data_IF_858551996737
#
_entry.id   IF_858551996737
#
_cell.length_a   1.000
_cell.length_b   1.000
_cell.length_c   1.000
_cell.angle_alpha   90.00
_cell.angle_beta   90.00
_cell.angle_gamma   90.00
#
_symmetry.space_group_name_H-M   'P 1'
#
loop_
_entity.id
_entity.type
_entity.pdbx_description
1 polymer ?
#
# COMPACT_ATOMS: atom_id res chain seq x y z
N UNK A 1 -23.74 22.36 -11.29
CA UNK A 1 -23.59 20.86 -12.09
C UNK A 1 -23.36 19.75 -10.52
N UNK A 2 -24.15 18.84 -10.39
CA UNK A 2 -23.93 18.23 -9.77
C UNK A 2 -22.67 17.07 -9.83
N UNK A 3 -21.82 17.42 -8.82
CA UNK A 3 -20.42 16.60 -8.36
C UNK A 3 -21.08 15.23 -8.59
N UNK A 4 -20.86 14.38 -9.71
CA UNK A 4 -20.45 12.67 -9.73
C UNK A 4 -19.96 11.93 -8.94
N UNK A 5 -20.55 11.09 -8.32
CA UNK A 5 -19.87 10.38 -7.22
C UNK A 5 -18.92 9.16 -8.34
N UNK A 6 -17.92 9.12 -8.05
CA UNK A 6 -17.06 7.88 -8.83
C UNK A 6 -16.67 7.18 -7.63
N UNK A 7 -17.50 6.44 -7.72
CA UNK A 7 -16.78 5.11 -6.55
C UNK A 7 -15.41 4.29 -7.33
N UNK A 8 -15.13 3.28 -6.59
CA UNK A 8 -14.45 2.84 -6.98
C UNK A 8 -14.36 1.97 -8.06
N UNK A 9 -15.69 0.91 -7.86
CA UNK A 9 -16.07 -0.08 -9.39
C UNK A 9 -15.70 0.85 -10.58
N UNK A 10 -16.34 2.31 -10.45
CA UNK A 10 -16.56 3.28 -11.57
C UNK A 10 -14.85 3.13 -11.90
N UNK A 11 -14.75 4.01 -11.29
CA UNK A 11 -12.98 4.60 -11.51
C UNK A 11 -12.69 2.96 -12.30
N UNK A 12 -12.29 1.97 -11.54
CA UNK A 12 -11.52 0.66 -12.18
C UNK A 12 -11.95 0.55 -13.45
N UNK A 13 -13.39 0.40 -13.58
CA UNK A 13 -14.05 0.30 -15.21
C UNK A 13 -13.75 1.29 -16.36
N UNK A 14 -13.54 2.33 -15.79
CA UNK A 14 -13.31 3.24 -16.52
C UNK A 14 -11.79 3.34 -16.60
N UNK A 15 -10.67 3.12 -15.70
CA UNK A 15 -9.43 3.23 -16.24
C UNK A 15 -9.12 1.82 -17.04
N UNK A 16 -9.74 0.62 -17.06
CA UNK A 16 -9.19 -0.63 -17.85
C UNK A 16 -10.08 -0.31 -19.15
N UNK A 17 -11.09 0.73 -19.52
CA UNK A 17 -11.63 1.59 -20.94
C UNK A 17 -10.15 2.57 -21.23
N UNK A 18 -9.17 2.58 -20.59
CA UNK A 18 -8.87 3.70 -20.69
C UNK A 18 -9.03 5.20 -20.99
N UNK A 19 -10.25 5.47 -20.30
CA UNK A 19 -10.69 6.80 -20.54
C UNK A 19 -10.40 7.80 -19.03
N UNK A 20 -9.79 8.95 -20.26
CA UNK A 20 -8.99 10.14 -18.97
C UNK A 20 -9.54 10.43 -17.99
N UNK A 21 -11.08 10.83 -17.60
CA UNK A 21 -11.19 11.55 -16.76
C UNK A 21 -11.26 10.39 -15.02
N UNK A 22 -11.23 8.96 -15.30
CA UNK A 22 -10.91 7.89 -14.52
C UNK A 22 -9.73 7.60 -13.90
N UNK A 23 -8.83 7.78 -14.72
CA UNK A 23 -7.16 7.99 -14.46
C UNK A 23 -6.84 8.99 -13.78
N UNK A 24 -7.20 10.10 -14.20
CA UNK A 24 -6.98 11.58 -13.76
C UNK A 24 -7.92 11.07 -12.45
N UNK A 25 -8.76 11.01 -12.16
CA UNK A 25 -9.61 10.41 -10.43
C UNK A 25 -8.32 9.11 -9.94
N UNK A 26 -7.90 8.22 -10.64
CA UNK A 26 -6.90 7.00 -9.81
C UNK A 26 -6.09 7.79 -9.31
N UNK A 27 -5.13 8.61 -10.66
CA UNK A 27 -3.68 9.44 -9.61
C UNK A 27 -4.14 10.21 -8.76
N UNK A 28 -5.42 10.98 -8.93
CA UNK A 28 -5.74 12.00 -7.60
C UNK A 28 -5.56 11.31 -6.62
N UNK A 29 -6.39 10.12 -6.55
CA UNK A 29 -6.91 9.26 -4.99
C UNK A 29 -5.45 8.21 -5.10
N UNK A 30 -4.97 7.60 -5.84
CA UNK A 30 -3.73 6.56 -5.11
C UNK A 30 -2.15 7.50 -5.42
N UNK A 31 -1.98 7.80 -6.25
CA UNK A 31 -0.50 8.42 -6.16
C UNK A 31 0.18 8.62 -4.72
N UNK A 32 -0.24 9.84 -3.71
CA UNK A 32 -0.40 10.36 -2.88
C UNK A 32 0.25 8.80 -1.89
N UNK A 33 -0.66 7.89 -2.29
CA UNK A 33 -0.65 6.54 -1.23
C UNK A 33 0.68 5.65 -1.79
N UNK A 34 0.87 5.62 -3.06
CA UNK A 34 1.80 4.97 -3.76
C UNK A 34 3.48 6.37 -3.06
N UNK A 35 3.28 7.35 -3.37
CA UNK A 35 4.54 8.03 -2.74
C UNK A 35 5.11 7.75 -1.56
N UNK A 36 4.02 7.53 -0.55
CA UNK A 36 4.23 7.45 1.07
C UNK A 36 4.62 6.31 0.83
N UNK A 37 4.51 5.16 0.48
CA UNK A 37 4.62 3.43 0.73
C UNK A 37 6.22 3.43 -0.56
N UNK A 38 6.59 4.25 -1.04
CA UNK A 38 8.17 4.80 -1.08
C UNK A 38 8.66 5.35 -0.27
N UNK A 39 8.50 6.20 0.14
CA UNK A 39 9.39 7.04 1.08
C UNK A 39 8.83 6.14 2.24
N UNK A 40 8.08 5.13 3.01
CA UNK A 40 8.56 4.59 4.21
C UNK A 40 9.20 3.33 3.77
N UNK A 41 9.04 2.75 2.92
CA UNK A 41 9.67 1.32 2.66
C UNK A 41 10.64 1.34 2.36
N UNK A 42 11.33 2.17 1.26
CA UNK A 42 11.98 2.49 0.19
C UNK A 42 13.21 3.80 0.56
N UNK A 43 12.77 4.65 1.40
CA UNK A 43 13.28 6.07 1.23
C UNK A 43 14.92 6.23 1.82
N UNK A 44 15.81 4.52 2.19
CA UNK A 44 17.25 4.54 3.10
C UNK A 44 17.68 3.96 1.43
N UNK A 45 16.89 4.04 0.20
CA UNK A 45 17.81 3.76 -1.41
C UNK A 45 18.14 5.10 -1.97
N UNK A 46 17.49 6.55 -1.12
CA UNK A 46 17.87 7.35 -2.20
C UNK A 46 16.95 7.35 -3.59
N UNK A 47 15.96 6.69 -3.85
CA UNK A 47 15.29 6.45 -5.20
C UNK A 47 14.45 8.35 -5.32
N UNK A 48 14.68 8.94 -6.04
CA UNK A 48 14.02 9.73 -6.70
C UNK A 48 12.63 8.77 -7.16
N UNK A 49 11.67 10.08 -6.04
CA UNK A 49 10.56 9.35 -6.10
C UNK A 49 9.04 9.83 -7.39
N UNK A 50 9.24 10.79 -8.07
CA UNK A 50 8.69 11.03 -9.03
C UNK A 50 9.06 10.31 -10.46
N UNK A 51 9.78 10.22 -10.60
CA UNK A 51 9.99 9.06 -12.02
C UNK A 51 10.06 7.56 -11.58
N UNK A 52 9.85 6.81 -10.47
CA UNK A 52 9.12 6.22 -9.90
C UNK A 52 7.36 5.69 -10.15
N UNK A 53 7.11 7.15 -9.51
CA UNK A 53 5.68 7.42 -9.56
C UNK A 53 5.40 7.01 -10.90
N UNK A 54 5.80 7.68 -11.91
CA UNK A 54 5.49 8.01 -13.46
C UNK A 54 5.81 6.21 -14.01
N UNK A 55 6.57 5.64 -13.82
CA UNK A 55 7.44 4.16 -14.03
C UNK A 55 5.72 3.18 -13.05
N UNK A 56 5.58 3.27 -12.17
CA UNK A 56 4.21 2.76 -11.58
C UNK A 56 2.69 2.91 -12.14
N UNK A 57 2.74 4.28 -12.61
CA UNK A 57 1.41 4.12 -13.63
C UNK A 57 1.84 3.58 -14.86
N UNK A 58 2.28 4.24 -15.36
CA UNK A 58 3.18 3.67 -16.40
C UNK A 58 2.78 1.91 -16.88
N UNK A 59 3.16 1.60 -15.99
CA UNK A 59 3.36 -0.02 -15.89
C UNK A 59 2.13 -0.39 -15.56
N UNK A 60 1.14 0.69 -15.12
CA UNK A 60 -0.38 0.01 -14.99
C UNK A 60 -1.27 -0.23 -15.99
N UNK A 61 -0.97 1.18 -16.60
CA UNK A 61 -1.26 1.34 -18.12
C UNK A 61 -1.30 0.15 -19.38
N UNK A 62 0.35 -0.16 -19.36
CA UNK A 62 0.46 -0.99 -20.03
C UNK A 62 -0.01 -2.47 -20.67
N UNK A 63 -0.18 -3.30 -21.40
CA UNK A 63 -0.61 -4.18 -21.99
C UNK A 63 -2.03 -4.14 -21.83
N UNK A 64 -2.44 -2.58 -22.44
CA UNK A 64 -3.99 -2.65 -22.34
C UNK A 64 -4.12 -2.64 -21.04
N UNK A 65 -4.12 -1.99 -20.10
CA UNK A 65 -3.99 -2.00 -18.23
C UNK A 65 -4.57 -3.39 -18.02
N UNK A 66 -3.71 -4.30 -18.30
CA UNK A 66 -3.81 -5.78 -18.60
C UNK A 66 -3.94 -5.93 -16.97
N UNK A 67 -2.66 -5.34 -15.85
CA UNK A 67 -2.61 -5.02 -14.40
C UNK A 67 -3.82 -4.75 -13.51
N UNK A 68 -5.15 -3.83 -14.45
CA UNK A 68 -6.27 -3.53 -13.63
C UNK A 68 -7.15 -4.94 -14.06
N UNK A 69 -7.14 -5.28 -14.95
CA UNK A 69 -8.00 -6.52 -16.00
C UNK A 69 -8.02 -7.92 -15.18
N UNK A 70 -6.57 -7.81 -14.40
CA UNK A 70 -6.38 -9.00 -13.30
C UNK A 70 -6.64 -9.08 -12.40
N UNK A 71 -7.49 -8.01 -11.70
CA UNK A 71 -7.62 -7.63 -10.32
C UNK A 71 -9.08 -8.50 -9.94
N UNK A 72 -8.89 -9.31 -9.32
CA UNK A 72 -9.90 -10.37 -9.30
C UNK A 72 -11.15 -10.06 -7.74
N UNK A 73 -10.65 -8.82 -6.94
CA UNK A 73 -11.10 -8.33 -5.82
C UNK A 73 -12.34 -7.79 -6.15
N UNK A 74 -13.12 -7.69 -5.03
CA UNK A 74 -14.35 -6.98 -5.28
C UNK A 74 -14.49 -5.70 -4.41
N UNK A 75 -13.43 -4.84 -4.02
CA UNK A 75 -13.65 -3.96 -3.30
C UNK A 75 -12.35 -3.18 -2.89
N UNK A 76 -12.47 -1.67 -2.65
CA UNK A 76 -11.24 -0.67 -2.48
C UNK A 76 -10.12 -1.74 -1.97
N UNK A 77 -10.58 -2.32 -0.67
CA UNK A 77 -9.75 -2.92 0.64
C UNK A 77 -8.53 -4.05 -0.34
N UNK A 78 -9.38 -4.70 -0.98
CA UNK A 78 -8.40 -5.92 -1.79
C UNK A 78 -7.53 -5.23 -2.63
N UNK A 79 -8.13 -3.90 -3.46
CA UNK A 79 -7.46 -3.66 -4.50
C UNK A 79 -6.40 -3.01 -3.91
N UNK A 80 -6.21 -2.24 -2.49
CA UNK A 80 -5.10 -1.53 -1.83
C UNK A 80 -3.72 -2.29 -1.29
N UNK A 81 -4.42 -3.44 -1.47
CA UNK A 81 -3.19 -5.16 -1.15
C UNK A 81 -2.47 -5.40 -2.71
N UNK A 82 -2.87 -5.28 -3.68
CA UNK A 82 -3.13 -5.42 -4.97
C UNK A 82 -2.24 -4.33 -5.44
N UNK A 83 -2.59 -2.75 -5.30
CA UNK A 83 -1.82 -1.86 -5.80
C UNK A 83 -0.56 -1.85 -5.23
N UNK A 84 -0.70 -1.93 -3.74
CA UNK A 84 0.91 -1.83 -2.64
C UNK A 84 1.99 -3.03 -3.90
N UNK A 85 1.35 -4.09 -3.79
CA UNK A 85 2.44 -5.41 -4.76
C UNK A 85 3.24 -4.83 -5.69
N UNK A 86 2.17 -3.94 -6.15
CA UNK A 86 2.50 -3.44 -7.69
C UNK A 86 3.74 -2.22 -7.61
N UNK A 87 3.22 -1.10 -6.45
CA UNK A 87 4.35 -0.70 -6.18
C UNK A 87 5.59 -0.55 -5.60
N UNK A 88 5.51 -1.64 -5.20
CA UNK A 88 7.07 -2.45 -3.83
C UNK A 88 7.52 -3.18 -5.36
N UNK A 89 6.55 -3.75 -6.40
CA UNK A 89 7.77 -5.04 -7.25
C UNK A 89 8.17 -3.43 -8.34
N UNK A 90 7.61 -2.61 -8.83
CA UNK A 90 8.45 -1.50 -9.06
C UNK A 90 9.35 -0.84 -8.71
N UNK A 91 8.82 0.05 -7.56
CA UNK A 91 10.00 -0.02 -6.37
C UNK A 91 11.62 -0.82 -6.57
N UNK A 92 11.20 -2.09 -6.37
CA UNK A 92 12.49 -3.15 -5.94
C UNK A 92 13.42 -3.36 -7.33
N UNK A 93 12.69 -2.85 -8.56
CA UNK A 93 13.51 -3.06 -10.09
C UNK A 93 14.74 -1.81 -9.42
N UNK A 94 14.65 -0.64 -8.85
CA UNK A 94 15.78 0.61 -8.70
C UNK A 94 16.08 -0.16 -7.55
N UNK A 95 16.28 -1.02 -6.65
CA UNK A 95 17.27 -1.23 -5.50
C UNK A 95 18.61 -1.91 -6.66
N UNK A 96 19.65 -1.18 -6.45
CA UNK A 96 21.13 -0.80 -6.48
C UNK A 96 21.86 -1.71 -5.57
N UNK A 97 22.62 -2.87 -5.85
CA UNK A 97 23.44 -3.45 -4.47
C UNK A 97 23.14 -4.55 -3.80
N UNK A 98 23.90 -5.44 -3.25
CA UNK A 98 23.36 -6.38 -2.39
C UNK A 98 23.41 -5.30 -1.04
N UNK A 99 21.91 -5.05 -0.58
CA UNK A 99 21.61 -4.48 0.41
C UNK A 99 21.86 -5.64 1.51
N UNK A 100 22.69 -5.31 2.77
CA UNK A 100 23.63 -5.78 3.62
C UNK A 100 22.88 -6.74 4.15
N UNK A 101 23.77 -8.15 4.17
CA UNK A 101 22.48 -8.78 4.50
C UNK A 101 21.91 -8.81 6.37
N UNK A 102 20.69 -9.18 6.08
CA UNK A 102 19.90 -8.97 7.17
C UNK A 102 20.24 -9.99 8.35
N UNK A 103 20.94 -9.40 9.56
CA UNK A 103 21.04 -10.11 10.85
C UNK A 103 19.71 -10.73 11.07
N UNK A 104 18.16 -10.30 10.64
CA UNK A 104 17.02 -11.04 11.23
C UNK A 104 16.78 -11.98 10.19
N UNK A 105 16.84 -13.32 10.65
CA UNK A 105 15.91 -14.47 10.22
C UNK A 105 14.88 -14.79 10.36
N UNK A 106 13.86 -15.04 9.66
CA UNK A 106 12.58 -15.74 9.83
C UNK A 106 12.48 -15.99 10.84
N UNK A 107 13.27 -17.07 11.17
CA UNK A 107 12.94 -18.12 12.15
C UNK A 107 13.25 -17.13 13.21
N UNK A 108 14.02 -16.23 14.05
CA UNK A 108 14.18 -15.56 14.59
C UNK A 108 12.86 -14.23 15.10
N UNK A 109 12.27 -13.76 13.60
CA UNK A 109 11.18 -13.31 14.16
C UNK A 109 9.99 -14.18 14.78
N UNK A 110 9.75 -15.28 14.32
CA UNK A 110 8.86 -16.02 14.73
C UNK A 110 9.06 -17.01 16.17
N UNK A 111 10.45 -16.72 16.69
CA UNK A 111 10.76 -17.04 18.05
C UNK A 111 10.11 -15.68 18.76
N UNK A 112 10.36 -14.54 18.22
CA UNK A 112 10.09 -12.84 19.26
C UNK A 112 8.62 -12.85 18.81
N UNK A 113 7.77 -13.52 18.51
CA UNK A 113 5.96 -13.38 18.67
C UNK A 113 5.37 -14.66 19.01
N UNK A 114 6.70 -15.77 18.80
CA UNK A 114 5.51 -16.67 19.64
C UNK A 114 5.17 -16.60 21.30
N UNK A 115 3.83 -17.05 21.28
CA UNK A 115 2.98 -17.17 22.98
C UNK A 115 3.51 -15.31 22.84
N UNK A 116 3.14 -14.17 21.89
CA UNK A 116 2.90 -12.75 22.18
C UNK A 116 1.61 -12.49 21.60
N UNK A 117 0.97 -11.76 22.06
CA UNK A 117 -0.59 -11.61 21.94
C UNK A 117 -0.66 -10.98 20.69
N UNK A 118 -1.77 -11.12 19.70
CA UNK A 118 -1.56 -10.57 18.17
C UNK A 118 -1.57 -9.22 18.62
N UNK A 119 -2.31 -8.00 19.24
CA UNK A 119 -2.42 -6.61 19.24
C UNK A 119 -0.62 -6.53 19.40
N UNK A 120 0.41 -6.94 20.12
CA UNK A 120 1.45 -6.89 20.83
C UNK A 120 2.03 -7.03 19.16
N UNK A 121 2.01 -8.06 19.07
CA UNK A 121 2.66 -8.17 17.32
C UNK A 121 2.60 -7.29 16.22
N UNK A 122 1.42 -6.71 16.31
CA UNK A 122 1.03 -5.61 15.20
C UNK A 122 1.83 -4.21 15.32
N UNK A 123 1.53 -4.39 16.85
CA UNK A 123 2.35 -3.40 17.58
C UNK A 123 4.19 -3.13 16.76
N UNK A 124 4.28 -4.65 17.17
CA UNK A 124 5.90 -4.77 17.03
C UNK A 124 6.23 -4.73 15.43
N UNK A 125 5.86 -5.11 14.80
CA UNK A 125 5.39 -5.39 13.52
C UNK A 125 5.58 -4.07 12.59
N UNK A 126 4.87 -2.97 13.43
CA UNK A 126 4.50 -1.58 12.79
C UNK A 126 5.97 -0.74 13.48
N UNK A 127 6.85 -1.24 14.25
CA UNK A 127 7.69 -0.49 14.91
C UNK A 127 8.84 -1.34 14.10
N UNK A 128 9.12 -2.64 13.69
CA UNK A 128 9.93 -2.43 12.62
C UNK A 128 10.09 -2.10 11.80
N UNK A 129 9.38 -1.76 11.00
CA UNK A 129 8.60 -0.58 9.74
C UNK A 129 8.83 0.74 10.17
N UNK A 130 9.64 0.94 11.44
CA UNK A 130 10.19 2.39 11.84
C UNK A 130 8.65 3.51 12.21
N UNK A 131 7.26 2.93 12.40
CA UNK A 131 6.38 3.76 12.75
C UNK A 131 6.55 4.24 14.28
N UNK A 132 6.56 5.70 14.03
CA UNK A 132 5.98 6.00 15.70
C UNK A 132 5.13 6.03 16.32
N UNK A 133 4.82 5.55 17.70
CA UNK A 133 3.92 5.28 18.70
C UNK A 133 2.71 6.19 18.57
N UNK A 134 2.35 7.27 18.25
CA UNK A 134 0.99 7.97 17.76
C UNK A 134 0.76 7.83 16.29
N UNK A 135 2.07 7.27 15.13
CA UNK A 135 1.25 6.83 13.70
C UNK A 135 0.44 5.36 13.82
N UNK A 136 0.84 4.29 14.70
CA UNK A 136 0.48 3.27 15.01
C UNK A 136 -0.68 3.24 15.95
N UNK A 137 -1.04 3.52 16.89
CA UNK A 137 -2.28 3.61 17.36
C UNK A 137 -3.53 4.03 16.29
N UNK A 138 -2.87 4.92 15.57
CA UNK A 138 -4.08 5.52 14.47
C UNK A 138 -4.25 4.37 13.22
N UNK A 139 -3.13 3.94 12.89
CA UNK A 139 -3.11 2.64 11.78
C UNK A 139 -3.96 1.80 12.20
N UNK A 140 -3.55 1.37 13.85
CA UNK A 140 -4.30 0.10 14.51
C UNK A 140 -5.70 0.54 14.98
N UNK A 141 -6.19 1.49 15.19
CA UNK A 141 -6.83 2.22 15.80
C UNK A 141 -7.29 1.63 17.39
N UNK A 142 -6.25 1.71 18.21
CA UNK A 142 -5.77 1.23 19.57
C UNK A 142 -5.43 2.14 19.97
N UNK A 143 -6.07 2.56 21.44
CA UNK A 143 -5.20 3.12 22.77
C UNK A 143 -3.32 3.52 22.22
N UNK A 144 -3.49 4.87 22.93
CA UNK A 144 -1.35 4.58 23.11
C UNK A 144 -0.98 3.65 24.37
N UNK A 145 -1.71 3.75 25.00
CA UNK A 145 -1.42 2.97 26.38
C UNK A 145 -1.44 1.28 25.35
N UNK A 146 -2.24 1.13 24.87
CA UNK A 146 -1.46 -0.48 24.11
C UNK A 146 -0.56 -0.37 23.22
N UNK A 147 0.01 0.32 22.57
CA UNK A 147 0.90 0.73 21.62
C UNK A 147 2.09 0.94 22.96
N UNK A 148 2.39 1.47 23.74
CA UNK A 148 3.17 1.07 24.48
C UNK A 148 3.74 0.22 24.98
N UNK A 149 2.04 -0.79 25.93
CA UNK A 149 2.40 -2.12 26.33
C UNK A 149 2.94 -2.93 25.18
N UNK A 150 2.49 -2.97 24.16
CA UNK A 150 2.95 -3.85 23.24
C UNK A 150 4.48 -4.07 23.12
N UNK A 151 5.18 -2.46 22.76
CA UNK A 151 6.11 -2.83 22.49
C UNK A 151 7.18 -2.83 23.52
N UNK A 152 6.70 -2.73 24.84
CA UNK A 152 6.95 -3.04 26.15
C UNK A 152 7.59 -4.29 25.85
N UNK A 153 6.37 -5.19 25.75
CA UNK A 153 6.26 -6.79 25.76
C UNK A 153 7.48 -7.35 24.29
N UNK A 154 7.32 -6.50 23.62
CA UNK A 154 7.97 -7.25 22.47
C UNK A 154 9.62 -6.93 22.96
N UNK A 155 9.78 -5.85 23.46
CA UNK A 155 11.08 -5.78 23.70
C UNK A 155 11.90 -6.26 24.87
N UNK A 156 10.93 -6.61 26.23
CA UNK A 156 11.44 -7.71 27.06
C UNK A 156 11.58 -8.91 26.37
N UNK A 157 11.01 -9.74 25.84
CA UNK A 157 10.96 -10.37 24.50
C UNK A 157 12.42 -10.71 23.82
N UNK A 158 12.44 -9.19 23.45
CA UNK A 158 13.85 -9.36 22.47
C UNK A 158 14.93 -9.48 23.18
N UNK A 159 14.86 -8.83 24.72
CA UNK A 159 16.22 -9.02 25.73
C UNK A 159 16.60 -10.65 26.10
N UNK A 160 15.23 -10.97 26.31
CA UNK A 160 15.09 -12.48 26.52
C UNK A 160 15.57 -13.21 25.48
N UNK A 161 15.57 -13.41 23.99
CA UNK A 161 16.02 -13.81 22.90
C UNK A 161 17.31 -13.43 22.81
N UNK A 162 18.10 -12.40 22.76
CA UNK A 162 19.37 -11.85 22.45
C UNK A 162 20.22 -11.31 23.55
N UNK A 163 19.89 -11.36 24.67
CA UNK A 163 20.46 -11.16 26.29
C UNK A 163 21.14 -9.58 26.13
N UNK A 164 20.32 -8.65 24.98
CA UNK A 164 20.08 -7.04 25.55
C UNK A 164 18.97 -6.86 25.29
N UNK A 165 18.76 -5.41 25.94
CA UNK A 165 17.63 -4.79 25.81
C UNK A 165 18.01 -3.86 24.64
N UNK A 166 17.32 -3.56 23.05
CA UNK A 166 17.56 -2.77 22.09
C UNK A 166 16.31 -2.05 22.07
N UNK A 167 15.99 -0.91 22.43
CA UNK A 167 15.19 -0.19 22.34
C UNK A 167 14.65 0.06 21.14
N UNK A 168 15.38 0.30 20.14
CA UNK A 168 15.04 -0.12 18.22
C UNK A 168 15.19 -1.45 17.91
N UNK A 169 13.86 -2.15 18.16
CA UNK A 169 13.70 -2.99 17.22
C UNK A 169 14.52 -3.46 16.05
N UNK A 170 15.34 -4.12 15.80
CA UNK A 170 15.29 -4.35 14.40
C UNK A 170 14.38 -3.70 13.70
N UNK A 171 15.15 -3.00 12.29
CA UNK A 171 14.69 -2.70 11.15
C UNK A 171 13.84 -4.08 10.41
N UNK A 172 13.10 -3.83 9.50
CA UNK A 172 12.73 -4.77 8.84
C UNK A 172 13.17 -4.54 7.60
N UNK A 173 14.31 -5.32 6.95
CA UNK A 173 14.86 -4.70 5.52
C UNK A 173 13.72 -5.20 4.61
N UNK A 174 13.87 -4.68 3.45
CA UNK A 174 13.15 -4.69 2.46
C UNK A 174 12.92 -6.52 2.17
N UNK A 175 14.07 -7.11 2.26
CA UNK A 175 14.83 -8.20 1.42
C UNK A 175 14.10 -9.54 2.73
N UNK A 176 14.07 -9.34 3.90
CA UNK A 176 13.16 -10.12 4.54
C UNK A 176 11.77 -9.76 4.38
N UNK A 177 10.72 -8.48 4.11
CA UNK A 177 9.35 -8.47 4.04
C UNK A 177 9.67 -9.68 2.65
N UNK A 178 10.45 -9.37 1.16
CA UNK A 178 10.07 -9.90 0.21
C UNK A 178 9.94 -11.37 0.29
N UNK A 179 10.92 -11.87 1.68
CA UNK A 179 11.02 -13.78 1.86
C UNK A 179 9.33 -13.67 2.26
N UNK A 180 9.19 -13.13 3.25
CA UNK A 180 7.64 -13.02 3.81
C UNK A 180 6.57 -13.20 3.05
N UNK A 181 6.42 -12.19 1.80
CA UNK A 181 5.57 -12.05 1.04
C UNK A 181 5.58 -13.13 -0.02
N UNK A 182 6.58 -14.13 -0.05
CA UNK A 182 6.32 -15.51 -0.77
C UNK A 182 6.52 -16.64 -0.02
N UNK A 183 6.19 -16.29 1.06
CA UNK A 183 5.92 -17.55 1.98
C UNK A 183 4.63 -17.93 1.97
N UNK A 184 3.49 -17.39 1.23
CA UNK A 184 2.50 -17.95 1.09
C UNK A 184 1.72 -19.67 1.13
N UNK A 185 1.17 -19.90 2.77
CA UNK A 185 0.81 -21.44 2.93
C UNK A 185 -0.40 -21.39 2.17
N UNK A 186 -1.00 -22.73 2.53
CA UNK A 186 -2.15 -23.46 1.95
C UNK A 186 -3.34 -22.92 2.53
N UNK A 187 -3.07 -22.26 4.20
CA UNK A 187 -3.84 -22.95 4.82
C UNK A 187 -3.47 -20.68 5.47
N UNK A 188 -3.35 -19.93 4.47
CA UNK A 188 -3.40 -18.28 4.50
C UNK A 188 -4.31 -17.80 4.10
N UNK A 189 -5.03 -16.79 4.99
CA UNK A 189 -5.75 -16.18 4.74
C UNK A 189 -6.18 -15.60 3.50
N UNK A 190 -7.43 -15.31 3.10
CA UNK A 190 -7.27 -14.67 1.85
C UNK A 190 -7.98 -13.17 1.96
N UNK A 191 -6.91 -12.49 0.75
CA UNK A 191 -7.20 -10.67 1.55
C UNK A 191 -8.48 -10.11 1.92
N UNK A 192 -9.71 -10.54 0.95
CA UNK A 192 -11.09 -10.70 1.22
C UNK A 192 -11.43 -10.87 2.45
N UNK A 193 -11.05 -11.97 3.40
CA UNK A 193 -11.10 -12.16 4.60
C UNK A 193 -10.87 -11.55 6.00
N UNK A 194 -9.47 -11.03 4.92
CA UNK A 194 -8.70 -10.10 6.30
C UNK A 194 -9.03 -8.98 6.10
N UNK A 195 -9.87 -8.28 5.35
CA UNK A 195 -10.64 -7.05 5.00
C UNK A 195 -11.97 -7.28 5.49
N UNK A 196 -13.07 -8.32 5.60
CA UNK A 196 -14.37 -8.46 6.20
C UNK A 196 -13.64 -8.79 8.00
N UNK A 197 -12.52 -8.84 8.23
CA UNK A 197 -11.99 -8.91 9.60
C UNK A 197 -12.06 -7.27 10.41
N UNK A 198 -11.03 -6.74 9.33
CA UNK A 198 -10.64 -5.41 9.81
C UNK A 198 -12.61 -4.53 9.60
N UNK A 199 -12.70 -4.76 8.65
CA UNK A 199 -14.72 -3.99 8.86
C UNK A 199 -15.13 -4.88 9.35
N UNK A 200 -15.22 -5.50 10.39
CA UNK A 200 -16.13 -6.03 11.12
C UNK A 200 -17.00 -7.32 10.94
N UNK A 201 -16.63 -7.63 9.27
CA UNK A 201 -18.18 -8.09 8.67
C UNK A 201 -18.29 -9.71 9.12
N UNK A 202 -17.39 -10.24 9.88
CA UNK A 202 -17.45 -11.50 10.06
C UNK A 202 -17.67 -11.81 11.43
N UNK A 203 -18.60 -13.60 11.54
CA UNK A 203 -18.71 -13.71 12.62
C UNK A 203 -17.55 -13.93 13.83
N UNK A 204 -18.03 -14.00 15.12
CA UNK A 204 -16.94 -13.61 16.33
C UNK A 204 -16.12 -14.76 15.89
N UNK A 205 -16.93 -15.92 16.39
CA UNK A 205 -16.26 -17.17 16.12
C UNK A 205 -15.07 -17.68 14.73
N UNK A 206 -15.28 -17.15 13.42
CA UNK A 206 -14.77 -17.28 12.65
C UNK A 206 -13.44 -16.15 12.72
N UNK A 207 -13.79 -15.13 13.35
CA UNK A 207 -12.75 -14.09 13.58
C UNK A 207 -11.80 -14.78 14.77
N UNK A 208 -12.17 -15.09 15.71
CA UNK A 208 -11.00 -16.20 17.08
C UNK A 208 -10.03 -16.79 15.65
N UNK A 209 -10.55 -18.01 14.86
CA UNK A 209 -9.85 -18.81 14.32
C UNK A 209 -8.93 -17.98 13.51
N UNK A 210 -9.57 -16.63 12.59
CA UNK A 210 -8.68 -16.22 11.75
C UNK A 210 -7.06 -15.00 12.75
N UNK A 211 -7.99 -14.56 13.70
CA UNK A 211 -6.96 -14.42 15.08
C UNK A 211 -5.40 -14.87 15.70
N UNK A 212 -6.27 -16.29 15.55
CA UNK A 212 -5.30 -17.30 15.80
C UNK A 212 -4.27 -17.66 14.68
N UNK A 213 -4.52 -17.85 13.50
CA UNK A 213 -3.59 -17.73 12.20
C UNK A 213 -3.03 -17.02 12.11
N UNK A 214 -3.15 -15.59 12.34
CA UNK A 214 -2.67 -14.55 12.23
C UNK A 214 -1.26 -14.66 13.13
N UNK A 215 -1.77 -14.97 14.34
CA UNK A 215 -0.66 -14.65 15.57
C UNK A 215 0.29 -15.87 15.10
N UNK A 216 0.29 -16.73 14.25
CA UNK A 216 1.31 -17.58 14.17
C UNK A 216 1.71 -17.46 12.51
N UNK A 217 1.28 -16.45 11.93
CA UNK A 217 1.56 -16.48 10.11
C UNK A 217 2.45 -15.36 9.78
N UNK A 218 3.48 -15.17 9.98
CA UNK A 218 4.22 -13.84 9.39
C UNK A 218 3.33 -12.94 7.96
N UNK A 219 3.03 -13.87 6.85
CA UNK A 219 2.51 -13.94 6.17
C UNK A 219 0.95 -12.94 5.91
N UNK A 220 0.50 -13.60 6.93
CA UNK A 220 -0.92 -12.91 7.31
C UNK A 220 -0.81 -11.87 8.49
N UNK A 221 0.04 -11.84 8.90
CA UNK A 221 0.78 -10.69 10.24
C UNK A 221 1.01 -9.22 8.97
N UNK A 222 2.03 -9.56 8.25
CA UNK A 222 1.76 -8.41 6.89
C UNK A 222 0.90 -8.27 6.02
N UNK A 223 -0.14 -9.42 5.69
CA UNK A 223 -1.09 -8.56 4.72
C UNK A 223 -1.96 -7.53 6.00
N UNK A 224 -2.17 -8.39 6.90
CA UNK A 224 -3.10 -8.02 7.98
C UNK A 224 -2.87 -5.89 8.33
N UNK A 225 -1.50 -6.05 8.61
CA UNK A 225 -0.93 -4.90 9.04
C UNK A 225 -0.48 -3.69 7.76
N UNK A 226 -0.63 -4.53 6.53
CA UNK A 226 -0.84 -3.59 5.43
C UNK A 226 -1.35 -3.10 4.83
N UNK A 227 -2.58 -3.69 5.33
CA UNK A 227 -4.13 -3.24 4.80
C UNK A 227 -4.62 -2.02 5.77
N UNK A 228 -4.30 -2.30 6.78
CA UNK A 228 -4.67 -1.30 8.49
C UNK A 228 -3.99 -0.29 7.73
N UNK A 229 -1.98 0.09 7.56
CA UNK A 229 -1.76 0.80 7.01
C UNK A 229 -2.34 1.75 5.30
N UNK A 230 -2.35 1.07 5.42
CA UNK A 230 -2.95 1.28 3.53
C UNK A 230 -4.23 1.81 3.70
N UNK A 231 -5.27 1.74 4.47
CA UNK A 231 -6.46 2.06 4.72
C UNK A 231 -6.62 3.35 5.52
N UNK A 232 -5.12 3.60 6.15
CA UNK A 232 -4.84 5.05 6.72
C UNK A 232 -4.71 5.59 6.30
N UNK A 233 -3.39 5.44 5.31
CA UNK A 233 -2.79 6.57 4.92
C UNK A 233 -3.89 7.15 3.54
N UNK A 234 -4.31 6.19 2.74
CA UNK A 234 -5.13 6.30 1.77
C UNK A 234 -6.07 8.11 2.76
N UNK A 235 -6.71 7.83 3.48
CA UNK A 235 -7.87 8.56 3.77
C UNK A 235 -6.83 9.71 4.56
N UNK A 236 -5.49 9.78 4.64
CA UNK A 236 -5.19 11.28 5.49
C UNK A 236 -4.23 11.79 4.77
N UNK A 237 -3.93 11.43 3.52
CA UNK A 237 -2.55 12.01 2.63
C UNK A 237 -3.26 12.85 1.81
N UNK A 238 -3.26 14.04 1.91
CA UNK A 238 -3.68 15.17 0.75
C UNK A 238 -2.76 14.33 -0.73
N UNK A 239 -3.62 15.09 -1.61
CA UNK A 239 -3.36 14.74 -2.86
C UNK A 239 -2.01 15.60 -3.10
N UNK A 240 -1.29 14.77 -4.48
CA UNK A 240 -0.21 15.15 -4.56
C UNK A 240 -0.33 16.74 -5.18
N UNK A 241 0.81 17.35 -5.60
CA UNK A 241 0.77 18.81 -6.69
C UNK A 241 0.12 18.27 -7.89
N UNK A 242 -0.92 19.31 -8.20
CA UNK A 242 -1.68 19.38 -9.54
C UNK A 242 -0.51 19.02 -10.76
N UNK A 243 0.85 19.25 -10.71
CA UNK A 243 1.88 19.53 -11.40
C UNK A 243 2.36 18.02 -11.54
N UNK A 244 2.50 17.63 -10.48
CA UNK A 244 2.81 15.88 -10.33
C UNK A 244 1.67 14.94 -11.00
N UNK A 245 0.59 15.17 -11.16
CA UNK A 245 -0.55 14.28 -11.41
C UNK A 245 -0.62 14.77 -13.18
N UNK A 246 -0.26 16.28 -13.21
CA UNK A 246 -0.34 16.25 -14.64
C UNK A 246 0.52 15.73 -15.58
N UNK A 247 1.72 15.65 -14.65
CA UNK A 247 2.68 15.00 -15.30
C UNK A 247 3.12 13.37 -15.44
N UNK A 248 2.10 12.73 -14.30
CA UNK A 248 1.55 11.18 -14.42
C UNK A 248 1.13 11.07 -15.69
N UNK A 249 -0.37 12.06 -15.93
CA UNK A 249 -1.40 11.98 -16.89
C UNK A 249 -0.57 11.91 -18.13
N UNK A 250 0.05 12.38 -18.46
CA UNK A 250 1.15 13.12 -19.37
C UNK A 250 1.25 11.87 -20.35
N UNK A 251 1.97 10.81 -19.24
CA UNK A 251 2.36 9.28 -19.63
C UNK A 251 1.94 8.05 -19.99
N UNK A 252 0.41 7.96 -19.43
CA UNK A 252 -0.48 7.47 -19.46
C UNK A 252 -1.20 7.31 -21.08
N UNK A 253 -0.68 6.37 -21.82
CA UNK A 253 -1.05 6.09 -23.11
C UNK A 253 -2.54 6.04 -23.00
N UNK A 254 -3.30 6.95 -23.44
CA UNK A 254 -5.46 7.58 -22.73
C UNK A 254 -5.33 7.32 -24.44
N UNK A 255 -6.58 6.54 -24.01
CA UNK A 255 -7.27 6.02 -25.57
C UNK A 255 -8.35 7.65 -26.04
N UNK A 256 -7.84 8.21 -27.30
CA UNK A 256 -8.75 9.27 -27.39
C UNK A 256 -8.91 10.51 -26.76
N UNK A 257 -7.55 11.18 -26.63
CA UNK A 257 -7.35 12.97 -27.27
C UNK A 257 -8.29 13.48 -28.42
N UNK A 258 -9.57 13.49 -27.79
CA UNK A 258 -10.05 14.60 -28.86
C UNK A 258 -9.62 15.90 -28.49
N UNK A 259 -8.43 16.43 -29.17
CA UNK A 259 -7.89 17.20 -29.18
C UNK A 259 -8.98 18.38 -29.61
N UNK A 260 -8.83 19.54 -28.44
CA UNK A 260 -9.87 20.47 -29.01
C UNK A 260 -9.84 21.11 -29.92
N UNK A 261 -10.83 20.74 -31.05
CA UNK A 261 -10.61 21.00 -32.51
C UNK A 261 -10.40 22.62 -32.59
N UNK A 262 -9.22 22.71 -33.46
CA UNK A 262 -8.44 24.27 -33.01
C UNK A 262 -9.26 25.10 -33.93
N UNK A 263 -10.49 25.45 -33.54
CA UNK A 263 -10.92 26.39 -34.61
C UNK A 263 -10.21 26.91 -35.66
N UNK A 264 -10.89 26.40 -36.59
CA UNK A 264 -9.98 26.75 -38.23
C UNK A 264 -9.92 28.44 -38.41
N UNK A 265 -8.99 29.23 -38.63
CA UNK A 265 -8.78 30.73 -38.85
C UNK A 265 -9.83 30.91 -39.60
N UNK A 266 -10.28 30.01 -40.38
CA UNK A 266 -11.56 30.16 -41.45
C UNK A 266 -12.57 30.79 -40.66
N UNK A 267 -13.13 29.94 -39.55
CA UNK A 267 -14.16 30.25 -38.21
C UNK A 267 -14.23 31.55 -38.01
N UNK A 268 -12.74 32.13 -37.61
CA UNK A 268 -13.22 33.33 -37.13
C UNK A 268 -13.41 34.50 -38.05
N UNK A 269 -12.79 34.21 -39.47
CA UNK A 269 -12.65 35.38 -40.37
C UNK A 269 -14.01 35.33 -40.70
N UNK A 270 -15.37 34.24 -40.37
CA UNK A 270 -16.56 34.42 -41.01
C UNK A 270 -17.32 35.18 -39.69
N UNK A 271 -17.16 35.22 -38.66
CA UNK A 271 -17.61 36.32 -37.82
C UNK A 271 -17.47 37.68 -37.88
N UNK A 272 -16.42 38.24 -38.53
CA UNK A 272 -16.20 39.58 -38.65
C UNK A 272 -17.35 40.27 -39.83
N UNK A 273 -17.68 39.40 -40.78
CA UNK A 273 -18.93 40.04 -41.74
C UNK A 273 -20.08 39.47 -41.12
N UNK A 274 -20.55 39.77 -40.45
CA UNK A 274 -21.57 39.95 -39.71
C UNK A 274 -22.46 41.31 -39.42
#
# INVERSE_FOLDING_TARGET
>A
MPTEVITFHRMLEGCIRNEFKFWQFFTSAYAALAQHLIQKHFGSFKIDTEPLLREIFESINENDNFFLKEFSGSSEREFLIYFREKVFATARKHLTGEGEQSVLEIETLNRLFQNVLLAHQEVAWLVMKSYEDGEINKILRVPLSLVQTGRNEVLKKHAQVFGHHDSNLFRLKDRVLQQIETQRGPNCTGIKIISDVVDGRIAWRDKTNIENHLSQCLYCLNRETALKEAIFYLRELSPLPAEVHQSLLKNIKLGNQKEPIKSSLLARVMKVFK
#
